data_IF_719880299520
#
_entry.id   IF_719880299520
#
_cell.length_a   1.000
_cell.length_b   1.000
_cell.length_c   1.000
_cell.angle_alpha   90.00
_cell.angle_beta   90.00
_cell.angle_gamma   90.00
#
_symmetry.space_group_name_H-M   'P 1'
#
loop_
_entity.id
_entity.type
_entity.pdbx_description
1 polymer ?
#
# COMPACT_ATOMS: atom_id res chain seq x y z
N UNK A 1 24.70 -20.24 40.70
CA UNK A 1 25.15 -18.55 39.90
C UNK A 1 25.34 -19.50 38.45
N UNK A 2 24.64 -19.59 37.61
CA UNK A 2 24.88 -19.62 36.26
C UNK A 2 23.32 -20.56 35.70
N UNK A 3 22.24 -20.96 36.47
CA UNK A 3 20.93 -21.23 35.40
C UNK A 3 20.30 -20.41 35.12
N UNK A 4 20.16 -19.43 35.47
CA UNK A 4 19.43 -18.46 35.05
C UNK A 4 18.96 -17.87 33.84
N UNK A 5 20.21 -17.71 33.15
CA UNK A 5 20.53 -16.77 32.46
C UNK A 5 20.12 -17.24 30.88
N UNK A 6 19.53 -18.84 30.67
CA UNK A 6 19.22 -19.30 29.79
C UNK A 6 17.37 -19.27 29.75
N UNK A 7 16.81 -19.27 30.29
CA UNK A 7 15.45 -19.22 30.60
C UNK A 7 15.07 -17.30 29.48
N UNK A 8 16.16 -16.35 30.04
CA UNK A 8 15.72 -15.06 29.20
C UNK A 8 15.94 -15.08 27.88
N UNK A 9 16.72 -16.06 27.70
CA UNK A 9 17.25 -16.28 25.73
C UNK A 9 15.98 -16.58 25.39
N UNK A 10 15.40 -18.06 25.68
CA UNK A 10 14.64 -18.35 25.16
C UNK A 10 13.00 -17.37 25.35
N UNK A 11 12.82 -16.37 25.98
CA UNK A 11 11.87 -15.30 25.61
C UNK A 11 11.70 -14.66 24.98
N UNK A 12 13.04 -14.10 24.67
CA UNK A 12 13.17 -13.41 23.69
C UNK A 12 13.42 -13.74 21.98
N UNK A 13 13.77 -15.24 21.93
CA UNK A 13 13.50 -15.70 20.57
C UNK A 13 11.89 -16.20 20.25
N UNK A 14 10.94 -16.21 21.28
CA UNK A 14 9.79 -16.45 21.02
C UNK A 14 9.00 -14.87 20.41
N UNK A 15 9.19 -13.27 21.61
CA UNK A 15 8.51 -12.51 20.81
C UNK A 15 8.96 -11.95 19.59
N UNK A 16 10.22 -12.37 19.06
CA UNK A 16 10.77 -12.19 17.76
C UNK A 16 9.68 -12.77 16.52
N UNK A 17 9.66 -14.22 17.09
CA UNK A 17 8.19 -14.67 15.69
C UNK A 17 6.92 -14.29 16.19
N UNK A 18 6.84 -14.14 17.30
CA UNK A 18 4.98 -13.45 17.62
C UNK A 18 5.42 -12.12 17.58
N UNK A 19 6.15 -11.25 16.59
CA UNK A 19 5.66 -9.89 15.90
C UNK A 19 4.79 -10.53 14.86
N UNK A 20 3.71 -10.78 14.72
CA UNK A 20 3.08 -10.94 13.53
C UNK A 20 3.00 -9.80 12.60
N UNK A 21 3.86 -9.66 11.98
CA UNK A 21 3.56 -8.44 10.65
C UNK A 21 2.38 -9.18 9.99
N UNK A 22 0.87 -9.49 10.79
CA UNK A 22 -0.04 -9.11 10.23
C UNK A 22 -0.98 -7.34 10.06
N UNK A 23 -0.50 -6.46 10.86
CA UNK A 23 -0.43 -5.52 9.70
C UNK A 23 -0.13 -5.30 8.46
N UNK A 24 -1.70 -5.46 7.99
CA UNK A 24 -1.81 -4.94 6.72
C UNK A 24 -0.74 -3.67 6.06
N UNK A 25 -0.31 -4.71 4.66
CA UNK A 25 0.21 -3.84 4.15
C UNK A 25 -0.92 -2.77 3.14
N UNK A 26 -0.08 -1.52 4.52
CA UNK A 26 -1.06 -0.68 3.63
C UNK A 26 -0.39 -0.86 2.27
N UNK A 27 -0.80 -1.68 1.01
CA UNK A 27 -1.13 -1.15 -0.21
C UNK A 27 -0.54 0.14 -0.70
N UNK A 28 0.83 0.59 -0.89
CA UNK A 28 1.21 2.02 -1.12
C UNK A 28 0.61 2.21 -2.34
N UNK A 29 -0.70 2.40 -1.72
CA UNK A 29 -1.64 3.27 -2.74
C UNK A 29 -0.46 4.28 -3.07
N UNK A 30 0.54 4.56 -4.26
CA UNK A 30 1.20 5.53 -4.48
C UNK A 30 0.33 6.68 -3.92
N UNK A 31 0.66 7.96 -2.94
CA UNK A 31 -0.05 9.29 -2.61
C UNK A 31 -0.92 9.02 -3.70
N UNK A 32 -2.24 9.08 -3.69
CA UNK A 32 -3.30 9.02 -4.37
C UNK A 32 -3.30 10.39 -5.21
N UNK A 33 -2.97 10.00 -6.86
CA UNK A 33 -2.66 10.96 -7.36
C UNK A 33 -3.74 11.65 -7.93
N UNK A 34 -4.58 12.92 -6.82
CA UNK A 34 -5.51 13.51 -7.08
C UNK A 34 -5.58 14.44 -8.22
N UNK A 35 -4.96 13.61 -9.25
CA UNK A 35 -5.67 13.82 -10.78
C UNK A 35 -6.64 13.50 -10.96
N UNK A 36 -7.75 14.56 -11.46
CA UNK A 36 -9.28 14.40 -11.41
C UNK A 36 -9.32 13.82 -12.91
N UNK A 37 -9.19 12.51 -12.86
CA UNK A 37 -10.10 12.29 -14.02
C UNK A 37 -11.26 12.52 -15.16
N UNK A 38 -10.73 13.11 -15.70
CA UNK A 38 -11.98 13.99 -16.91
C UNK A 38 -12.14 13.52 -17.92
N UNK A 39 -12.37 14.78 -18.91
CA UNK A 39 -12.59 15.01 -20.43
C UNK A 39 -11.03 14.68 -21.09
N UNK A 40 -10.31 15.16 -20.03
CA UNK A 40 -8.78 15.55 -20.83
C UNK A 40 -7.85 14.86 -20.22
N UNK A 41 -8.28 13.57 -18.93
CA UNK A 41 -7.37 12.75 -18.76
C UNK A 41 -8.22 11.35 -17.88
N UNK A 42 -8.15 10.62 -18.83
CA UNK A 42 -8.48 9.73 -18.94
C UNK A 42 -8.16 8.25 -18.03
N UNK A 43 -9.03 7.16 -17.21
CA UNK A 43 -8.05 5.78 -17.33
C UNK A 43 -7.32 5.35 -17.86
N UNK A 44 -6.77 5.48 -19.33
CA UNK A 44 -6.00 5.55 -20.26
C UNK A 44 -4.71 6.28 -19.44
N UNK A 45 -4.41 7.36 -19.81
CA UNK A 45 -3.94 8.42 -19.64
C UNK A 45 -3.40 8.04 -18.17
N UNK A 46 -4.63 7.89 -17.13
CA UNK A 46 -3.75 7.37 -15.57
C UNK A 46 -3.07 6.63 -15.59
N UNK A 47 -3.34 5.30 -16.23
CA UNK A 47 -3.02 4.25 -16.36
C UNK A 47 -1.33 4.22 -17.10
N UNK A 48 -1.05 4.85 -18.63
CA UNK A 48 0.08 5.60 -18.75
C UNK A 48 1.02 5.78 -17.83
N UNK A 49 0.44 7.02 -16.34
CA UNK A 49 0.58 7.90 -15.90
C UNK A 49 1.44 6.45 -14.68
N UNK A 50 0.79 5.84 -14.05
CA UNK A 50 1.25 4.95 -13.32
C UNK A 50 1.87 3.77 -13.75
N UNK A 51 2.21 3.31 -14.92
CA UNK A 51 2.97 2.36 -15.36
C UNK A 51 4.47 3.06 -15.23
N UNK A 52 4.57 4.44 -16.13
CA UNK A 52 5.96 5.35 -16.00
C UNK A 52 6.12 5.12 -15.00
N UNK A 53 5.79 5.65 -13.71
CA UNK A 53 6.09 6.02 -12.14
C UNK A 53 6.04 4.11 -11.33
N UNK A 54 6.15 3.58 -12.59
CA UNK A 54 6.33 1.88 -11.99
C UNK A 54 5.23 0.79 -11.44
N UNK A 55 4.24 1.92 -11.25
CA UNK A 55 3.13 1.18 -10.82
C UNK A 55 2.90 -0.52 -12.20
N UNK A 56 2.16 -0.95 -11.41
CA UNK A 56 1.26 -2.53 -12.81
C UNK A 56 0.31 -1.87 -13.17
N UNK A 57 -0.95 -1.25 -13.09
CA UNK A 57 -1.93 -0.06 -13.68
C UNK A 57 -2.43 0.50 -12.88
N UNK A 58 -2.88 1.63 -13.73
CA UNK A 58 -3.36 2.85 -12.90
C UNK A 58 -5.07 2.94 -13.50
N UNK A 59 -5.79 3.36 -12.80
CA UNK A 59 -7.54 3.55 -13.24
C UNK A 59 -7.96 4.66 -12.24
N UNK A 60 -8.99 5.27 -13.09
CA UNK A 60 -10.25 6.30 -12.71
C UNK A 60 -10.99 5.77 -11.63
N UNK A 61 -11.44 5.57 -10.41
CA UNK A 61 -12.05 5.50 -9.71
C UNK A 61 -12.68 6.75 -8.63
N UNK A 62 -14.16 6.68 -8.17
CA UNK A 62 -14.63 8.28 -7.73
C UNK A 62 -13.57 8.29 -6.32
N UNK A 63 -13.32 9.51 -5.84
CA UNK A 63 -12.86 9.69 -4.58
C UNK A 63 -13.49 9.67 -3.20
N UNK A 64 -12.37 9.22 -2.52
CA UNK A 64 -13.43 8.59 -1.19
C UNK A 64 -14.41 9.35 -0.72
N UNK A 65 -13.88 11.07 -0.51
CA UNK A 65 -14.50 11.79 0.40
C UNK A 65 -14.91 12.91 -0.79
N UNK A 66 -14.90 12.59 -2.28
CA UNK A 66 -15.73 13.35 -3.25
C UNK A 66 -16.63 12.44 -4.26
N UNK A 67 -17.22 11.63 -3.60
CA UNK A 67 -17.59 10.47 -5.36
C UNK A 67 -17.90 11.36 -6.35
N UNK A 68 -18.37 12.98 -6.52
CA UNK A 68 -18.35 13.38 -7.61
C UNK A 68 -17.56 13.72 -8.52
N UNK A 69 -15.79 13.46 -7.80
CA UNK A 69 -14.61 13.68 -8.80
C UNK A 69 -14.27 12.10 -8.51
N UNK A 70 -14.09 11.58 -10.04
CA UNK A 70 -13.11 10.91 -10.24
C UNK A 70 -11.28 11.32 -10.13
N UNK A 71 -10.92 10.49 -9.53
CA UNK A 71 -9.18 10.65 -9.07
C UNK A 71 -8.52 9.15 -9.65
N UNK A 72 -7.35 9.45 -10.20
CA UNK A 72 -6.42 8.35 -10.74
C UNK A 72 -5.46 7.69 -9.65
N UNK A 73 -6.06 6.62 -9.32
CA UNK A 73 -5.45 5.45 -8.40
C UNK A 73 -4.10 4.67 -9.23
N UNK A 74 -3.20 4.54 -9.09
CA UNK A 74 -2.36 3.42 -9.20
C UNK A 74 -2.26 2.33 -8.49
N UNK A 75 -2.51 1.13 -8.75
CA UNK A 75 -2.59 -0.28 -7.83
C UNK A 75 -1.18 -0.86 -8.16
N UNK A 76 -0.16 -1.64 -7.46
CA UNK A 76 0.54 -2.92 -7.85
C UNK A 76 0.38 -4.52 -8.09
N UNK A 77 -0.90 -4.33 -7.22
CA UNK A 77 -1.32 -5.95 -7.20
C UNK A 77 -2.68 -6.05 -8.33
N UNK A 78 -3.04 -7.14 -9.09
CA UNK A 78 -4.24 -7.07 -10.08
C UNK A 78 -5.83 -7.57 -8.70
#
# INVERSE_FOLDING_TARGET
>A
MASTKYLVLLFICLSVLLTPGLGTDPVPTPPGLHIPCGKGFTSKECNKYCTGVGYRRGYCAPDEEYPQISSCYCKWRI
#
